data_IF_602846488252
#
_entry.id   IF_602846488252
#
_cell.length_a   1.000
_cell.length_b   1.000
_cell.length_c   1.000
_cell.angle_alpha   90.00
_cell.angle_beta   90.00
_cell.angle_gamma   90.00
#
_symmetry.space_group_name_H-M   'P 1'
#
loop_
_entity.id
_entity.type
_entity.pdbx_description
1 polymer ?
#
# COMPACT_ATOMS: atom_id res chain seq x y z
N UNK A 1 4.77 16.70 2.80
CA UNK A 1 3.91 15.27 3.05
C UNK A 1 3.31 15.22 1.58
N UNK A 2 3.30 14.30 0.97
CA UNK A 2 2.66 13.74 -0.41
C UNK A 2 0.83 13.85 -0.18
N UNK A 3 0.40 14.57 -0.49
CA UNK A 3 -1.49 14.27 -0.59
C UNK A 3 -1.35 12.80 -1.70
N UNK A 4 -2.67 12.43 -1.45
CA UNK A 4 -3.48 11.44 -2.53
C UNK A 4 -3.58 12.30 -3.43
N UNK A 5 -3.78 11.64 -4.69
CA UNK A 5 -3.99 12.48 -5.87
C UNK A 5 -5.63 11.50 -6.13
N UNK A 6 -5.97 13.43 -7.14
CA UNK A 6 -7.34 13.09 -7.42
C UNK A 6 -7.51 12.02 -8.18
N UNK A 7 -8.34 10.61 -7.57
CA UNK A 7 -8.59 9.77 -8.69
C UNK A 7 -8.29 8.45 -7.54
N UNK A 8 -6.78 8.82 -6.75
CA UNK A 8 -6.38 7.75 -5.59
C UNK A 8 -7.46 7.22 -5.00
N UNK A 9 -7.98 5.53 -4.41
CA UNK A 9 -8.81 4.64 -4.24
C UNK A 9 -8.73 4.70 -2.49
N UNK A 10 -9.65 5.28 -1.44
CA UNK A 10 -9.07 4.81 -0.09
C UNK A 10 -9.06 3.06 0.25
N UNK A 11 -8.51 2.47 0.26
CA UNK A 11 -8.50 1.11 0.63
C UNK A 11 -8.39 0.31 2.23
N UNK A 12 -7.77 1.26 3.07
CA UNK A 12 -8.04 1.23 4.41
C UNK A 12 -7.57 2.38 5.24
N UNK A 13 -8.50 2.54 5.57
CA UNK A 13 -8.54 3.73 7.08
C UNK A 13 -8.55 3.31 8.42
N UNK A 14 -7.60 3.27 9.24
CA UNK A 14 -6.97 2.47 10.27
C UNK A 14 -6.11 3.59 10.61
N UNK A 15 -5.54 2.99 12.00
CA UNK A 15 -4.35 3.88 12.45
C UNK A 15 -3.52 4.90 11.44
N UNK A 16 -3.60 4.41 10.20
CA UNK A 16 -3.23 5.36 8.32
C UNK A 16 -4.03 5.21 7.65
N UNK A 17 -3.96 5.47 6.66
CA UNK A 17 -5.03 5.35 5.50
C UNK A 17 -3.99 5.31 3.89
N UNK A 18 -4.33 4.41 3.86
CA UNK A 18 -3.80 3.96 2.34
C UNK A 18 -4.77 3.57 1.13
N UNK A 19 -3.79 4.97 0.30
CA UNK A 19 -4.34 5.09 -0.67
C UNK A 19 -3.95 4.21 -1.90
N UNK A 20 -4.72 3.75 -3.02
CA UNK A 20 -4.36 2.72 -4.26
C UNK A 20 -4.61 3.78 -5.76
N UNK A 21 -3.43 4.00 -6.47
CA UNK A 21 -3.83 4.60 -7.67
C UNK A 21 -4.69 3.71 -8.39
N UNK A 22 -5.08 4.34 -9.27
CA UNK A 22 -5.85 3.94 -10.69
C UNK A 22 -5.44 2.93 -11.22
N UNK A 23 -4.10 3.09 -11.92
CA UNK A 23 -3.43 2.48 -12.60
C UNK A 23 -2.84 1.26 -12.27
N UNK A 24 -2.57 1.55 -10.65
CA UNK A 24 -1.93 0.29 -9.94
C UNK A 24 -2.95 -0.73 -9.82
N UNK A 25 -4.58 -0.16 -9.45
CA UNK A 25 -5.71 -1.22 -9.61
C UNK A 25 -5.33 -1.83 -10.71
N UNK A 26 -5.15 -1.51 -11.85
CA UNK A 26 -5.45 -2.27 -13.16
C UNK A 26 -4.28 -3.53 -13.32
N UNK A 27 -2.85 -3.03 -12.71
CA UNK A 27 -1.73 -3.97 -12.64
C UNK A 27 -2.19 -4.78 -11.68
N UNK A 28 -2.26 -4.59 -10.45
CA UNK A 28 -2.02 -5.38 -9.57
C UNK A 28 -3.51 -6.24 -8.72
N UNK A 29 -3.03 -7.60 -9.31
CA UNK A 29 -3.96 -9.00 -8.79
C UNK A 29 -4.31 -8.25 -7.17
N UNK A 30 -3.01 -8.77 -6.56
CA UNK A 30 -3.05 -8.45 -5.15
C UNK A 30 -2.40 -7.59 -4.38
N UNK A 31 -2.21 -6.93 -3.25
CA UNK A 31 -1.35 -6.20 -2.36
C UNK A 31 -1.70 -6.76 -1.42
N UNK A 32 -0.26 -7.21 -0.42
CA UNK A 32 0.25 -7.44 0.90
C UNK A 32 0.93 -6.79 1.29
N UNK A 33 0.18 -6.43 1.85
CA UNK A 33 0.41 -5.06 3.04
C UNK A 33 0.84 -5.83 5.09
N UNK A 34 2.06 -5.66 4.90
CA UNK A 34 2.19 -6.25 6.26
C UNK A 34 3.21 -5.53 6.81
N UNK A 35 2.56 -5.24 8.24
CA UNK A 35 2.98 -4.30 9.38
C UNK A 35 3.72 -5.10 9.95
N UNK A 36 5.13 -4.78 10.28
CA UNK A 36 6.11 -5.51 11.25
C UNK A 36 6.67 -4.52 12.39
N UNK A 37 6.79 -5.34 13.06
CA UNK A 37 7.36 -4.22 14.44
C UNK A 37 8.42 -5.27 14.75
N UNK A 38 9.90 -4.40 14.57
CA UNK A 38 11.23 -4.86 14.95
C UNK A 38 11.74 -3.98 15.66
N UNK A 39 11.94 -4.60 17.06
CA UNK A 39 12.59 -4.35 18.65
C UNK A 39 13.44 -3.53 18.12
N UNK A 40 14.22 -3.58 17.34
CA UNK A 40 16.02 -2.82 16.63
C UNK A 40 15.29 -1.36 16.50
N UNK A 41 14.69 -1.26 15.35
CA UNK A 41 13.93 -0.46 14.27
C UNK A 41 12.65 0.52 14.65
N UNK A 42 12.01 -0.19 15.38
CA UNK A 42 10.36 0.12 15.63
C UNK A 42 9.41 -0.50 14.47
N UNK A 43 8.28 0.25 14.37
CA UNK A 43 7.14 -0.37 13.17
C UNK A 43 7.69 0.45 12.27
N UNK A 44 7.69 -0.78 11.04
CA UNK A 44 7.60 -0.22 10.20
C UNK A 44 6.65 -1.14 8.76
N UNK A 45 6.47 -0.63 8.11
CA UNK A 45 5.78 -1.16 6.75
C UNK A 45 6.23 -1.60 5.81
N UNK A 46 5.52 -2.96 5.77
CA UNK A 46 6.81 -3.76 4.23
C UNK A 46 5.56 -4.37 3.26
N UNK A 47 5.80 -3.37 2.15
CA UNK A 47 4.56 -3.57 1.41
C UNK A 47 5.99 -4.84 0.20
N UNK A 48 4.75 -6.10 0.00
CA UNK A 48 5.01 -6.92 -1.00
C UNK A 48 4.03 -7.00 -2.68
N UNK A 49 4.78 -6.50 -3.20
CA UNK A 49 4.03 -6.24 -4.29
C UNK A 49 3.88 -7.98 -5.17
N UNK A 50 2.73 -8.24 -5.96
CA UNK A 50 2.60 -9.56 -6.74
C UNK A 50 2.20 -9.08 -7.66
N UNK A 51 3.13 -9.87 -9.41
CA UNK A 51 2.44 -8.51 -10.28
C UNK A 51 3.44 -9.35 -11.60
N UNK A 52 2.34 -10.27 -11.88
CA UNK A 52 3.07 -11.56 -13.36
C UNK A 52 2.44 -10.31 -14.78
N UNK A 53 3.56 -9.51 -15.53
CA UNK A 53 3.45 -8.72 -16.63
C UNK A 53 3.33 -9.79 -17.69
N UNK A 54 2.76 -10.27 -18.51
CA UNK A 54 2.74 -11.37 -19.72
C UNK A 54 2.95 -10.06 -21.22
#
# INVERSE_FOLDING_TARGET
MKEPREGDELVYDGEFKIYLDKIAKEFLTEVNLILKRSFLRGEYLAVKGYGGGC
#
